data_IF_249525258883
#
_entry.id   IF_249525258883
#
_cell.length_a   1.000
_cell.length_b   1.000
_cell.length_c   1.000
_cell.angle_alpha   90.00
_cell.angle_beta   90.00
_cell.angle_gamma   90.00
#
_symmetry.space_group_name_H-M   'P 1'
#
loop_
_entity.id
_entity.type
_entity.pdbx_description
1 polymer ?
#
# COMPACT_ATOMS: atom_id res chain seq x y z
N UNK A 1 24.32 19.80 14.68
CA UNK A 1 24.00 18.87 15.76
C UNK A 1 22.74 19.39 16.99
N UNK A 2 22.49 20.81 16.90
CA UNK A 2 21.22 21.57 17.45
C UNK A 2 20.44 21.17 16.49
N UNK A 3 20.31 21.23 15.14
CA UNK A 3 19.40 21.43 13.99
C UNK A 3 18.53 19.85 14.24
N UNK A 4 19.60 19.00 14.04
CA UNK A 4 19.40 17.48 14.68
C UNK A 4 17.83 17.00 15.63
N UNK A 5 18.40 17.98 17.06
CA UNK A 5 17.85 17.90 17.97
C UNK A 5 16.44 18.74 18.33
N UNK A 6 16.18 19.63 17.40
CA UNK A 6 14.97 20.14 16.67
C UNK A 6 13.88 19.66 15.88
N UNK A 7 14.62 19.09 14.86
CA UNK A 7 14.00 17.94 14.02
C UNK A 7 13.00 16.62 14.98
N UNK A 8 13.86 16.04 16.31
CA UNK A 8 13.99 14.92 16.49
C UNK A 8 12.63 15.45 17.76
N UNK A 9 12.62 16.54 18.25
CA UNK A 9 11.69 17.08 19.24
C UNK A 9 10.30 17.17 18.53
N UNK A 10 10.16 17.05 16.88
CA UNK A 10 9.27 17.42 16.24
C UNK A 10 8.91 15.46 15.83
N UNK A 11 9.41 15.20 15.86
CA UNK A 11 8.72 13.39 15.53
C UNK A 11 7.95 13.12 17.14
N UNK A 12 7.06 12.31 16.77
CA UNK A 12 6.04 11.90 17.78
C UNK A 12 6.63 10.53 17.58
N UNK A 13 7.27 10.41 19.30
CA UNK A 13 7.58 8.25 19.38
C UNK A 13 6.83 7.34 18.90
N UNK A 14 5.55 8.04 19.30
CA UNK A 14 4.32 7.31 18.77
C UNK A 14 4.32 6.80 17.21
N UNK A 15 4.65 7.92 16.45
CA UNK A 15 4.44 7.63 15.00
C UNK A 15 5.69 7.08 14.53
N UNK A 16 6.45 6.66 15.15
CA UNK A 16 8.24 6.30 15.05
C UNK A 16 7.84 4.54 15.34
N UNK A 17 7.27 4.23 16.28
CA UNK A 17 6.67 3.14 16.98
C UNK A 17 5.86 2.50 15.46
N UNK A 18 4.52 3.30 15.70
CA UNK A 18 3.64 2.55 14.42
C UNK A 18 4.39 2.19 13.27
N UNK A 19 4.94 3.27 12.38
CA UNK A 19 6.03 2.99 10.72
C UNK A 19 7.07 1.77 11.07
N UNK A 20 7.93 2.15 12.10
CA UNK A 20 8.64 1.28 12.45
C UNK A 20 8.21 -0.31 12.44
N UNK A 21 7.34 -0.18 13.18
CA UNK A 21 6.98 -1.82 13.23
C UNK A 21 5.87 -2.33 12.93
N UNK A 22 5.17 -1.79 11.71
CA UNK A 22 4.50 -2.12 11.00
C UNK A 22 5.12 -2.09 9.43
N UNK A 23 6.34 -1.82 9.39
CA UNK A 23 7.13 -1.61 8.21
C UNK A 23 7.86 -2.76 8.13
N UNK A 24 8.71 -3.59 9.57
CA UNK A 24 9.01 -4.04 9.72
C UNK A 24 7.91 -5.48 9.71
N UNK A 25 6.76 -5.51 10.60
CA UNK A 25 6.08 -6.75 10.27
C UNK A 25 5.64 -6.84 8.66
N UNK A 26 5.85 -6.05 7.90
CA UNK A 26 5.57 -6.37 6.52
C UNK A 26 6.90 -7.16 5.88
N UNK A 27 8.17 -6.31 6.23
CA UNK A 27 8.97 -6.95 5.15
C UNK A 27 9.88 -8.44 6.08
N UNK A 28 9.30 -8.45 7.15
CA UNK A 28 9.76 -9.73 7.94
C UNK A 28 8.19 -10.97 8.23
N UNK A 29 7.49 -10.65 6.75
CA UNK A 29 5.93 -11.28 7.11
C UNK A 29 5.47 -11.43 8.19
N UNK A 30 5.17 -11.17 8.89
CA UNK A 30 4.67 -11.49 10.70
C UNK A 30 3.36 -11.53 10.60
N UNK A 31 2.63 -12.13 10.37
CA UNK A 31 1.84 -12.46 10.79
C UNK A 31 1.01 -12.98 12.41
N UNK A 32 0.09 -11.50 12.68
CA UNK A 32 -0.18 -11.79 14.09
C UNK A 32 -1.68 -12.39 14.46
N UNK A 33 -2.56 -12.42 13.45
CA UNK A 33 -3.64 -13.03 13.50
C UNK A 33 -3.80 -14.28 12.44
N UNK A 34 -3.95 -15.28 12.48
CA UNK A 34 -4.03 -16.49 11.59
C UNK A 34 -4.90 -16.22 10.31
N UNK A 35 -4.86 -15.14 9.85
CA UNK A 35 -5.37 -14.37 8.48
C UNK A 35 -4.41 -15.33 7.11
N UNK A 36 -3.19 -15.20 7.58
CA UNK A 36 -2.18 -16.45 6.92
C UNK A 36 -2.62 -17.50 6.94
N UNK A 37 -3.72 -17.89 6.48
CA UNK A 37 -4.59 -19.34 6.18
C UNK A 37 -3.30 -20.28 5.51
N UNK A 38 -2.76 -21.32 5.82
CA UNK A 38 -1.88 -22.52 5.17
C UNK A 38 -2.98 -22.54 4.17
N UNK A 39 -1.61 -22.56 2.63
CA UNK A 39 -1.20 -23.60 1.90
C UNK A 39 -2.55 -22.87 0.39
N UNK A 40 -1.70 -21.78 -0.17
CA UNK A 40 -1.85 -21.54 -1.89
C UNK A 40 -0.76 -20.96 -2.42
N UNK A 41 -0.31 -21.95 -3.04
CA UNK A 41 0.66 -22.37 -4.45
C UNK A 41 1.43 -20.49 -4.42
N UNK A 42 2.66 -20.87 -4.81
CA UNK A 42 3.19 -19.29 -5.24
C UNK A 42 2.43 -19.25 -6.45
N UNK A 43 2.19 -17.99 -6.76
CA UNK A 43 1.60 -17.41 -7.44
C UNK A 43 3.02 -16.10 -7.44
N UNK A 44 3.03 -15.99 -8.83
CA UNK A 44 4.29 -15.43 -9.01
C UNK A 44 4.13 -14.03 -8.83
N UNK A 45 3.30 -13.06 -7.77
CA UNK A 45 3.32 -12.45 -7.45
C UNK A 45 4.03 -12.84 -6.03
N UNK A 46 5.35 -12.59 -5.98
CA UNK A 46 6.37 -12.37 -5.17
C UNK A 46 5.90 -10.67 -4.60
N UNK A 47 6.05 -10.64 -3.16
CA UNK A 47 5.63 -9.60 -2.62
C UNK A 47 6.38 -8.32 -3.17
N UNK A 48 6.55 -7.92 -4.27
CA UNK A 48 7.09 -6.80 -5.20
C UNK A 48 7.24 -6.04 -4.47
N UNK A 49 8.71 -5.29 -4.49
CA UNK A 49 9.42 -3.92 -3.94
C UNK A 49 8.03 -2.93 -3.75
N UNK A 50 6.95 -2.73 -4.58
CA UNK A 50 5.71 -2.08 -5.13
C UNK A 50 4.42 -1.76 -3.89
N UNK A 51 4.81 -3.36 -3.16
CA UNK A 51 4.05 -3.13 -1.69
C UNK A 51 4.98 -2.19 -0.98
N UNK A 52 5.54 -1.76 -0.47
CA UNK A 52 6.34 -1.83 0.50
C UNK A 52 5.92 -0.11 -0.09
N UNK A 53 5.95 1.03 -0.63
CA UNK A 53 5.31 2.66 -0.72
C UNK A 53 3.56 1.65 -0.55
N UNK A 54 3.22 1.03 -0.40
CA UNK A 54 1.68 1.21 -0.42
C UNK A 54 1.39 0.87 0.99
N UNK A 55 1.96 0.18 1.68
CA UNK A 55 1.99 -0.35 2.96
C UNK A 55 2.78 0.80 4.08
N UNK A 56 3.55 1.48 3.24
CA UNK A 56 4.35 2.53 4.16
C UNK A 56 3.19 3.46 4.24
N UNK A 57 2.29 3.77 2.84
CA UNK A 57 1.26 4.93 2.86
C UNK A 57 0.47 4.43 4.16
N UNK A 58 -0.02 3.49 3.72
CA UNK A 58 -1.22 3.15 5.31
C UNK A 58 -0.91 3.39 6.77
N UNK A 59 0.27 2.74 7.10
CA UNK A 59 1.06 3.18 7.79
C UNK A 59 0.67 4.57 8.66
N UNK A 60 1.44 5.60 7.41
CA UNK A 60 1.59 7.03 7.34
C UNK A 60 0.12 7.63 8.63
N UNK A 61 -0.98 7.16 7.20
CA UNK A 61 -2.07 7.36 7.66
C UNK A 61 -2.59 7.11 9.12
N UNK A 62 -2.21 5.88 9.45
CA UNK A 62 -2.39 5.20 10.73
C UNK A 62 -1.81 6.06 11.84
N UNK A 63 -0.77 6.55 11.49
CA UNK A 63 0.11 7.20 12.21
C UNK A 63 -0.47 8.89 13.16
N UNK A 64 -1.09 9.09 11.84
CA UNK A 64 -1.40 10.19 12.34
C UNK A 64 -3.20 10.83 13.30
N UNK A 65 -4.09 9.48 12.83
CA UNK A 65 -5.24 9.21 13.97
C UNK A 65 -4.17 8.38 15.43
N UNK A 66 -4.90 9.59 16.39
CA UNK A 66 -4.81 8.59 17.44
C UNK A 66 -5.58 7.97 17.38
N UNK A 67 -4.71 6.43 17.55
CA UNK A 67 -5.40 5.32 17.67
C UNK A 67 -6.18 5.20 19.10
N UNK A 68 -5.69 5.65 20.03
CA UNK A 68 -6.34 5.41 21.53
C UNK A 68 -7.74 5.58 21.81
N UNK A 69 -8.79 5.32 22.22
CA UNK A 69 -9.90 5.92 22.42
C UNK A 69 -10.03 6.14 23.35
N UNK A 70 -10.55 7.33 23.63
CA UNK A 70 -10.50 8.76 24.33
C UNK A 70 -11.03 8.54 25.52
N UNK A 71 -11.71 7.04 25.61
CA UNK A 71 -12.47 6.66 26.69
C UNK A 71 -12.09 5.48 27.84
N UNK A 72 -10.73 5.15 27.62
CA UNK A 72 -10.66 4.25 28.50
C UNK A 72 -9.37 5.03 29.13
N UNK A 73 -9.12 5.25 30.71
CA UNK A 73 -8.31 5.77 31.89
C UNK A 73 -7.02 5.59 31.44
N UNK A 74 -5.78 6.54 31.22
CA UNK A 74 -4.84 6.90 31.01
C UNK A 74 -3.87 5.59 31.62
N UNK A 75 -3.81 4.48 30.34
CA UNK A 75 -3.24 3.20 30.86
C UNK A 75 -1.36 3.64 31.26
N UNK A 76 -0.69 2.66 31.52
CA UNK A 76 0.46 2.49 31.73
C UNK A 76 1.06 3.05 30.62
N UNK A 77 2.11 3.57 30.29
CA UNK A 77 3.17 4.09 28.79
C UNK A 77 3.39 2.64 28.16
N UNK A 78 3.58 1.63 28.88
CA UNK A 78 4.09 0.46 28.00
C UNK A 78 2.96 -0.67 27.49
N UNK A 79 1.99 -0.27 27.88
CA UNK A 79 0.43 -0.81 27.23
C UNK A 79 0.07 -0.36 26.02
N UNK A 80 0.50 1.07 26.21
CA UNK A 80 -0.13 1.92 24.80
C UNK A 80 0.55 1.85 24.31
N UNK A 81 2.29 1.94 23.89
CA UNK A 81 3.07 1.17 23.07
C UNK A 81 2.84 -0.14 22.40
N UNK A 82 2.83 -1.59 22.94
CA UNK A 82 2.18 -2.83 22.83
C UNK A 82 0.87 -2.74 22.31
N UNK A 83 -0.20 -1.97 22.25
CA UNK A 83 -1.34 -1.76 21.55
C UNK A 83 -0.93 -1.52 20.35
N UNK A 84 -0.46 -0.34 20.04
CA UNK A 84 -0.09 0.51 18.62
C UNK A 84 0.68 -0.18 18.15
N UNK A 85 1.63 -1.09 18.34
CA UNK A 85 2.35 -1.98 18.12
C UNK A 85 1.61 -2.96 17.38
N UNK A 86 0.62 -3.96 17.87
CA UNK A 86 -0.18 -4.62 17.52
C UNK A 86 -1.52 -4.00 16.49
N UNK A 87 -1.86 -2.90 16.84
CA UNK A 87 -3.30 -2.70 15.33
C UNK A 87 -1.89 -2.14 14.02
N UNK A 88 -0.49 -1.55 14.47
CA UNK A 88 0.33 -1.00 13.32
C UNK A 88 0.41 -2.67 12.32
N UNK A 89 0.57 -3.65 13.10
CA UNK A 89 0.81 -5.00 12.33
C UNK A 89 -0.47 -5.37 12.08
N UNK A 90 -1.23 -5.60 13.16
CA UNK A 90 -2.60 -5.82 12.30
C UNK A 90 -3.48 -5.14 10.88
N UNK A 91 -3.52 -4.17 10.81
CA UNK A 91 -3.30 -2.89 9.75
C UNK A 91 -2.31 -3.11 8.42
N UNK A 92 -1.36 -3.46 8.91
CA UNK A 92 -0.39 -4.08 8.25
C UNK A 92 -0.73 -5.38 7.06
N UNK A 93 -1.44 -6.22 8.11
CA UNK A 93 -2.05 -7.41 7.38
C UNK A 93 -3.06 -7.04 6.53
N UNK A 94 -3.94 -6.44 7.19
CA UNK A 94 -5.21 -6.44 7.19
C UNK A 94 -5.49 -5.71 5.44
N UNK A 95 -4.15 -4.48 5.24
CA UNK A 95 -4.38 -4.10 4.15
C UNK A 95 -3.77 -4.80 2.67
N UNK A 96 -2.77 -5.35 3.34
CA UNK A 96 -2.23 -6.33 2.50
C UNK A 96 -3.37 -7.40 1.66
N UNK A 97 -3.66 -8.40 2.68
CA UNK A 97 -4.35 -9.49 2.04
C UNK A 97 -5.81 -8.80 2.08
N UNK A 98 -6.63 -8.00 2.16
CA UNK A 98 -7.60 -7.29 1.82
C UNK A 98 -7.75 -6.34 0.77
N UNK A 99 -6.71 -5.47 0.67
CA UNK A 99 -6.53 -4.51 -0.32
C UNK A 99 -5.37 -4.65 -2.03
N UNK A 100 -4.09 -4.82 -1.26
CA UNK A 100 -3.20 -5.16 -2.06
C UNK A 100 -3.71 -6.22 -3.06
N UNK A 101 -3.41 -7.44 -2.32
CA UNK A 101 -3.04 -8.79 -2.96
C UNK A 101 -4.60 -8.79 -3.86
N UNK A 102 -5.99 -8.54 -3.55
CA UNK A 102 -7.05 -8.21 -4.76
C UNK A 102 -6.99 -7.07 -5.56
N UNK A 103 -6.16 -6.02 -5.26
CA UNK A 103 -6.16 -5.28 -6.56
C UNK A 103 -5.00 -5.47 -7.59
N UNK A 104 -4.10 -6.50 -7.10
CA UNK A 104 -2.84 -7.20 -7.87
C UNK A 104 -3.49 -7.59 -8.66
N UNK A 105 -4.63 -8.82 -8.55
CA UNK A 105 -5.28 -9.43 -9.25
C UNK A 105 -6.03 -8.85 -10.13
N UNK A 106 -6.87 -7.56 -9.93
CA UNK A 106 -7.57 -6.55 -11.12
C UNK A 106 -6.22 -6.02 -11.98
N UNK A 107 -5.14 -5.86 -11.26
CA UNK A 107 -4.62 -5.23 -12.46
C UNK A 107 -4.32 -6.31 -13.47
N UNK A 108 -3.82 -7.65 -12.62
CA UNK A 108 -3.51 -8.44 -13.73
C UNK A 108 -4.55 -8.70 -14.71
N UNK A 109 -5.70 -9.35 -14.24
CA UNK A 109 -7.06 -9.50 -15.17
C UNK A 109 -7.13 -8.27 -16.30
N UNK A 110 -6.77 -7.26 -15.57
CA UNK A 110 -6.85 -5.91 -16.85
C UNK A 110 -6.28 -5.58 -17.83
N UNK A 111 -4.51 -6.18 -17.85
CA UNK A 111 -3.87 -5.90 -18.28
C UNK A 111 -3.78 -7.34 -19.69
N UNK A 112 -4.76 -8.32 -19.18
CA UNK A 112 -4.86 -9.52 -20.13
C UNK A 112 -6.02 -9.39 -20.92
N UNK A 113 -6.56 -8.54 -19.98
CA UNK A 113 -7.82 -8.42 -20.92
C UNK A 113 -7.76 -7.09 -21.75
N UNK A 114 -7.04 -6.38 -21.66
CA UNK A 114 -6.32 -5.18 -22.58
C UNK A 114 -6.08 -5.50 -23.83
N UNK A 115 -4.85 -6.92 -23.49
CA UNK A 115 -4.37 -7.16 -24.84
C UNK A 115 -4.90 -8.23 -25.71
N UNK A 116 -5.76 -8.54 -25.01
CA UNK A 116 -6.96 -9.69 -25.74
C UNK A 116 -7.97 -8.55 -26.60
N UNK A 117 -8.53 -7.25 -25.80
CA UNK A 117 -9.32 -6.46 -26.47
C UNK A 117 -8.55 -5.79 -27.94
N UNK A 118 -7.19 -5.65 -27.74
CA UNK A 118 -5.84 -4.86 -28.48
C UNK A 118 -6.37 -5.95 -29.90
N UNK A 119 -5.64 -7.19 -29.52
CA UNK A 119 -5.92 -7.94 -30.95
C UNK A 119 -6.55 -8.35 -31.16
N UNK A 120 -7.94 -8.32 -30.61
CA UNK A 120 -9.72 -8.24 -31.40
C UNK A 120 -9.51 -7.02 -32.28
N UNK A 121 -9.45 -5.60 -32.04
CA UNK A 121 -9.16 -4.90 -32.35
C UNK A 121 -8.74 -4.50 -34.11
N UNK A 122 -7.21 -5.10 -33.18
CA UNK A 122 -6.54 -5.35 -34.30
C UNK A 122 -6.83 -6.25 -35.93
N UNK A 123 -7.43 -7.11 -35.79
CA UNK A 123 -8.43 -8.26 -36.52
C UNK A 123 -9.16 -7.75 -37.24
N UNK A 124 -10.01 -6.56 -36.30
CA UNK A 124 -11.01 -6.10 -36.71
C UNK A 124 -10.78 -5.28 -37.74
N UNK A 125 -9.94 -3.76 -37.30
CA UNK A 125 -9.14 -3.30 -38.45
C UNK A 125 -8.44 -3.43 -39.47
N UNK A 126 -8.24 -5.10 -39.54
CA UNK A 126 -7.35 -5.32 -41.15
C UNK A 126 -6.10 -5.10 -41.12
N UNK A 127 -5.35 -5.19 -40.10
CA UNK A 127 -4.28 -4.59 -39.76
C UNK A 127 -3.41 -5.86 -40.01
N UNK A 128 -2.37 -5.42 -40.49
CA UNK A 128 -1.05 -6.31 -40.06
C UNK A 128 -0.80 -7.40 -38.86
N UNK A 129 -0.11 -8.09 -38.80
CA UNK A 129 0.58 -8.48 -37.40
C UNK A 129 1.87 -8.43 -37.00
N UNK A 130 2.53 -7.33 -37.66
CA UNK A 130 3.49 -6.12 -37.23
C UNK A 130 2.66 -4.61 -37.10
N UNK A 131 1.65 -4.59 -36.92
CA UNK A 131 1.17 -3.97 -36.75
C UNK A 131 1.23 -3.21 -34.90
N UNK A 132 1.49 -1.82 -34.98
CA UNK A 132 1.61 -1.20 -33.64
C UNK A 132 0.43 -1.55 -32.64
N UNK A 133 -0.54 -1.76 -32.62
CA UNK A 133 -1.55 -2.76 -32.01
C UNK A 133 -1.25 -4.12 -31.29
N UNK A 134 -0.28 -4.74 -32.27
CA UNK A 134 -0.29 -5.98 -31.97
C UNK A 134 1.08 -6.11 -31.24
N UNK A 135 1.78 -5.26 -31.61
CA UNK A 135 3.13 -4.90 -30.63
C UNK A 135 2.86 -4.72 -29.19
N UNK A 136 1.69 -3.39 -28.93
CA UNK A 136 1.41 -3.27 -27.30
C UNK A 136 0.56 -3.79 -27.29
N UNK A 137 -0.42 -5.08 -27.62
CA UNK A 137 -1.10 -6.32 -27.00
C UNK A 137 -0.15 -7.24 -26.81
N UNK A 138 0.85 -7.84 -27.50
CA UNK A 138 1.63 -8.50 -26.96
C UNK A 138 2.60 -8.44 -25.67
N UNK A 139 2.88 -6.49 -25.61
CA UNK A 139 3.78 -6.09 -24.29
C UNK A 139 2.84 -6.30 -23.34
N UNK A 140 1.57 -5.59 -23.32
CA UNK A 140 0.54 -6.00 -22.15
C UNK A 140 0.38 -7.18 -22.30
N UNK A 141 0.62 -8.22 -22.99
CA UNK A 141 0.45 -9.98 -22.32
C UNK A 141 1.57 -10.41 -21.76
N UNK A 142 2.30 -9.27 -20.82
CA UNK A 142 3.99 -9.55 -20.52
C UNK A 142 3.46 -9.80 -18.70
N UNK A 143 3.70 -10.51 -18.48
CA UNK A 143 3.65 -10.72 -16.86
C UNK A 143 4.41 -9.66 -16.02
N UNK A 144 5.24 -9.33 -16.80
CA UNK A 144 6.41 -8.11 -16.48
C UNK A 144 5.51 -6.55 -16.04
N UNK A 145 4.45 -6.25 -16.79
CA UNK A 145 3.42 -4.95 -17.16
C UNK A 145 2.54 -5.34 -16.24
N UNK A 146 2.22 -5.85 -15.30
CA UNK A 146 1.27 -6.50 -14.31
C UNK A 146 2.13 -5.83 -12.90
N UNK A 147 3.12 -6.45 -13.08
CA UNK A 147 4.23 -5.50 -11.98
C UNK A 147 4.33 -3.84 -11.66
N UNK A 148 4.74 -3.23 -13.03
CA UNK A 148 4.97 -2.20 -13.31
C UNK A 148 4.05 -1.26 -13.24
N UNK A 149 2.85 -2.05 -13.72
CA UNK A 149 1.37 -1.02 -13.45
C UNK A 149 0.82 -0.66 -11.66
N UNK A 150 1.46 -2.35 -11.10
CA UNK A 150 1.23 -2.33 -10.05
C UNK A 150 2.12 -1.27 -8.72
N UNK A 151 3.30 -0.96 -9.27
CA UNK A 151 4.96 -0.42 -8.53
C UNK A 151 3.79 1.39 -9.26
N UNK A 152 3.35 1.64 -10.34
CA UNK A 152 3.13 3.23 -10.09
C UNK A 152 1.75 3.02 -9.70
N UNK A 153 1.36 2.20 -9.89
CA UNK A 153 -0.36 2.36 -8.45
C UNK A 153 -0.36 2.62 -6.87
N UNK A 154 1.07 2.13 -6.77
CA UNK A 154 1.55 2.01 -5.71
C UNK A 154 2.23 3.62 -4.98
N UNK A 155 3.17 3.87 -6.13
CA UNK A 155 3.48 5.03 -6.49
C UNK A 155 2.42 6.44 -6.32
N UNK A 156 1.42 5.88 -6.91
CA UNK A 156 0.68 7.00 -7.26
C UNK A 156 -0.47 6.82 -5.59
N UNK A 157 -0.63 5.71 -5.34
CA UNK A 157 -1.30 5.87 -3.79
C UNK A 157 -0.71 6.15 -2.72
N UNK A 158 0.96 6.30 -2.82
CA UNK A 158 1.71 7.43 -1.81
C UNK A 158 1.98 8.34 -1.75
N UNK A 159 1.90 9.08 -3.53
CA UNK A 159 1.73 10.82 -3.97
C UNK A 159 0.11 11.43 -3.61
N UNK A 160 -0.95 10.12 -3.49
CA UNK A 160 -2.08 10.59 -3.02
C UNK A 160 -2.22 10.63 -1.85
N UNK A 161 -1.47 9.94 -1.09
CA UNK A 161 -1.35 10.47 0.46
C UNK A 161 -1.21 11.06 0.75
N UNK A 162 0.26 12.01 0.26
CA UNK A 162 1.08 12.90 1.03
C UNK A 162 -0.03 13.51 0.58
N UNK A 163 -0.69 14.37 -0.73
CA UNK A 163 -1.82 15.12 -1.00
C UNK A 163 -3.15 15.08 0.01
N UNK A 164 -3.49 13.71 0.29
CA UNK A 164 -5.12 13.81 1.29
C UNK A 164 -4.40 14.58 2.34
N UNK A 165 -2.93 14.14 2.79
CA UNK A 165 -2.80 14.23 4.60
C UNK A 165 -2.74 16.14 4.41
N UNK A 166 -2.06 17.17 3.36
CA UNK A 166 -2.28 18.01 3.34
C UNK A 166 -3.94 18.61 3.02
N UNK A 167 -4.50 18.18 2.93
CA UNK A 167 -6.02 18.24 2.40
C UNK A 167 -6.90 18.01 3.21
N UNK A 168 -6.57 17.16 3.96
CA UNK A 168 -6.90 16.56 5.93
C UNK A 168 -6.86 17.61 7.03
N UNK A 169 -5.09 18.19 6.49
CA UNK A 169 -5.20 19.12 7.65
C UNK A 169 -6.12 20.27 7.59
N UNK A 170 -6.38 20.67 6.53
CA UNK A 170 -6.86 22.15 5.67
C UNK A 170 -8.48 21.85 6.58
N UNK A 171 -9.27 20.34 6.16
CA UNK A 171 -10.25 20.37 6.96
C UNK A 171 -10.39 20.31 8.10
N UNK A 172 -9.25 19.57 8.77
CA UNK A 172 -9.05 19.39 10.33
C UNK A 172 -9.23 21.11 11.20
N UNK A 173 -8.28 22.05 10.85
CA UNK A 173 -8.11 22.98 10.74
C UNK A 173 -9.72 23.98 10.51
N UNK A 174 -10.09 23.64 9.24
CA UNK A 174 -11.58 24.32 9.33
C UNK A 174 -12.81 23.54 10.30
N UNK A 175 -12.54 22.40 10.39
CA UNK A 175 -13.70 22.18 11.36
C UNK A 175 -13.29 22.53 12.85
N UNK A 176 -11.68 22.79 13.43
CA UNK A 176 -11.85 23.12 14.52
C UNK A 176 -11.64 24.50 15.35
N UNK A 177 -12.79 25.51 14.24
CA UNK A 177 -13.02 27.17 14.05
C UNK A 177 -14.45 26.78 14.19
#
# INVERSE_FOLDING_TARGET
METVKYYANFVDPHWIAVVATGLYTHLRQICIIGLCFEEENVLPFDPSYASIPFVFSVLCLLAEYRLWPVTLKEPPIQLLYIYEMLVAALSTNLAIHMIWIPMMHSIFCLTQISSKWLLWLNTTMGLDSYSWLTLFANYMAEDYIATYMAFCMSLLSFVWMLDATESLDTFLDTWNK
#
